data_IF_812602919270
#
_entry.id   IF_812602919270
#
_cell.length_a   1.000
_cell.length_b   1.000
_cell.length_c   1.000
_cell.angle_alpha   90.00
_cell.angle_beta   90.00
_cell.angle_gamma   90.00
#
_symmetry.space_group_name_H-M   'P 1'
#
loop_
_entity.id
_entity.type
_entity.pdbx_description
1 polymer ?
#
# COMPACT_ATOMS: atom_id res chain seq x y z
N UNK A 1 -67.43 68.36 0.11
CA UNK A 1 -67.26 67.13 0.12
C UNK A 1 -68.39 66.15 -0.45
N UNK A 2 -68.26 65.20 -1.35
CA UNK A 2 -68.75 64.50 -1.81
C UNK A 2 -68.21 62.70 -1.62
N UNK A 3 -69.42 62.19 -1.91
CA UNK A 3 -69.18 60.94 -1.56
C UNK A 3 -68.47 59.73 -2.52
N UNK A 4 -67.21 59.23 -2.51
CA UNK A 4 -66.32 58.47 -3.24
C UNK A 4 -67.40 57.19 -3.42
N UNK A 5 -67.75 56.44 -4.47
CA UNK A 5 -68.41 55.68 -5.18
C UNK A 5 -67.16 54.22 -5.50
N UNK A 6 -67.11 53.61 -4.22
CA UNK A 6 -66.77 52.40 -4.72
C UNK A 6 -67.43 51.21 -5.94
N UNK A 7 -66.64 50.49 -6.31
CA UNK A 7 -67.17 50.11 -7.90
C UNK A 7 -66.32 48.88 -7.64
N UNK A 8 -67.62 48.17 -7.35
CA UNK A 8 -66.93 46.27 -6.73
C UNK A 8 -67.16 45.30 -8.19
N UNK A 9 -65.77 45.22 -8.78
CA UNK A 9 -65.59 44.17 -10.18
C UNK A 9 -65.95 42.97 -9.60
N UNK A 10 -66.54 42.14 -10.07
CA UNK A 10 -67.29 41.01 -9.76
C UNK A 10 -66.11 39.79 -10.62
N UNK A 11 -64.96 39.25 -10.42
CA UNK A 11 -63.78 38.62 -11.27
C UNK A 11 -64.33 36.93 -11.21
N UNK A 12 -65.65 36.38 -12.36
CA UNK A 12 -65.90 34.78 -12.41
C UNK A 12 -64.65 33.94 -12.58
N UNK A 13 -64.14 33.61 -11.96
CA UNK A 13 -62.85 32.25 -12.21
C UNK A 13 -63.92 31.36 -12.92
N UNK A 14 -63.85 30.87 -14.42
CA UNK A 14 -63.92 29.54 -14.81
C UNK A 14 -63.40 28.55 -14.66
N UNK A 15 -63.25 27.35 -13.68
CA UNK A 15 -62.47 26.73 -13.53
C UNK A 15 -62.61 25.53 -14.20
N UNK A 16 -61.69 25.51 -15.73
CA UNK A 16 -61.65 24.55 -16.84
C UNK A 16 -60.68 23.34 -15.78
N UNK A 17 -61.06 22.26 -15.21
CA UNK A 17 -60.46 21.53 -14.61
C UNK A 17 -59.98 20.25 -15.57
N UNK A 18 -58.68 20.51 -15.76
CA UNK A 18 -57.82 19.48 -16.35
C UNK A 18 -57.67 18.50 -15.47
N UNK A 19 -58.16 17.20 -16.12
CA UNK A 19 -58.32 16.17 -16.19
C UNK A 19 -56.51 15.41 -16.60
N UNK A 20 -55.37 15.82 -15.62
CA UNK A 20 -53.90 15.38 -15.97
C UNK A 20 -54.53 13.79 -15.23
N UNK A 21 -53.99 13.15 -16.52
CA UNK A 21 -54.25 11.69 -16.88
C UNK A 21 -53.11 11.08 -15.79
N UNK A 22 -52.94 10.26 -14.81
CA UNK A 22 -52.60 9.65 -14.14
C UNK A 22 -51.49 8.64 -14.78
N UNK A 23 -50.61 8.82 -15.84
CA UNK A 23 -49.86 7.53 -15.74
C UNK A 23 -49.68 6.90 -14.92
N UNK A 24 -49.80 5.82 -14.80
CA UNK A 24 -49.53 4.76 -13.48
C UNK A 24 -47.63 4.58 -14.41
N UNK A 25 -47.04 5.38 -14.30
CA UNK A 25 -45.58 4.30 -14.46
C UNK A 25 -45.77 3.03 -13.81
N UNK A 26 -45.88 2.22 -14.49
CA UNK A 26 -45.20 0.91 -13.04
C UNK A 26 -43.67 0.82 -13.27
N UNK A 27 -43.64 1.03 -11.86
CA UNK A 27 -42.21 1.10 -11.43
C UNK A 27 -41.78 -0.47 -11.72
N UNK A 28 -41.20 -0.64 -12.77
CA UNK A 28 -40.79 -1.90 -12.33
C UNK A 28 -39.92 -2.87 -11.06
N UNK A 29 -40.19 -3.34 -10.54
CA UNK A 29 -39.77 -4.13 -9.56
C UNK A 29 -37.99 -3.79 -9.52
N UNK A 30 -37.49 -3.40 -8.50
CA UNK A 30 -35.54 -3.06 -8.54
C UNK A 30 -35.55 -4.54 -9.35
N UNK A 31 -34.10 -4.11 -10.12
CA UNK A 31 -33.90 -5.66 -10.54
C UNK A 31 -32.86 -6.13 -9.95
N UNK A 32 -33.68 -7.67 -9.51
CA UNK A 32 -32.46 -8.52 -8.24
C UNK A 32 -31.57 -8.48 -8.55
N UNK A 33 -30.75 -8.48 -8.06
CA UNK A 33 -29.13 -8.38 -7.40
C UNK A 33 -28.39 -9.70 -8.01
N UNK A 34 -27.58 -9.96 -8.53
CA UNK A 34 -27.55 -11.45 -8.53
C UNK A 34 -25.91 -11.54 -8.98
N UNK A 35 -25.24 -12.63 -7.66
CA UNK A 35 -23.85 -13.13 -8.72
C UNK A 35 -23.11 -12.63 -9.70
N UNK A 36 -23.72 -13.69 -10.64
CA UNK A 36 -23.08 -13.47 -11.57
C UNK A 36 -23.19 -12.30 -12.78
N UNK A 37 -23.81 -11.77 -12.76
CA UNK A 37 -24.90 -10.03 -13.52
C UNK A 37 -24.08 -9.45 -12.38
N UNK A 38 -24.02 -9.28 -11.24
CA UNK A 38 -23.79 -7.89 -10.62
C UNK A 38 -22.03 -8.04 -9.48
N UNK A 39 -22.28 -8.99 -8.76
CA UNK A 39 -21.62 -9.12 -7.55
C UNK A 39 -19.91 -9.72 -8.19
N UNK A 40 -19.49 -10.80 -9.22
CA UNK A 40 -18.96 -11.19 -9.76
C UNK A 40 -18.14 -10.35 -10.26
N UNK A 41 -18.25 -9.18 -11.00
CA UNK A 41 -17.59 -8.29 -12.12
C UNK A 41 -17.18 -7.59 -10.98
N UNK A 42 -17.66 -6.38 -9.43
CA UNK A 42 -16.77 -6.22 -8.21
C UNK A 42 -15.58 -7.39 -7.99
N UNK A 43 -16.70 -8.10 -7.54
CA UNK A 43 -14.95 -9.10 -6.83
C UNK A 43 -14.01 -9.19 -7.74
N UNK A 44 -14.12 -9.70 -9.11
CA UNK A 44 -13.20 -9.93 -10.39
C UNK A 44 -11.94 -8.70 -10.09
N UNK A 45 -12.62 -7.31 -10.31
CA UNK A 45 -11.76 -6.52 -10.49
C UNK A 45 -11.23 -5.93 -9.02
N UNK A 46 -11.91 -6.10 -7.96
CA UNK A 46 -11.09 -5.56 -7.39
C UNK A 46 -10.96 -6.74 -5.40
N UNK A 47 -10.88 -7.76 -5.76
CA UNK A 47 -11.15 -8.63 -4.47
C UNK A 47 -9.97 -9.89 -4.89
N UNK A 48 -10.24 -10.72 -6.12
CA UNK A 48 -9.31 -11.86 -6.54
C UNK A 48 -8.06 -11.57 -7.16
N UNK A 49 -7.72 -10.14 -6.89
CA UNK A 49 -5.92 -10.10 -6.96
C UNK A 49 -5.27 -11.35 -5.60
N UNK A 50 -5.98 -11.44 -4.34
CA UNK A 50 -5.75 -11.94 -3.83
C UNK A 50 -6.54 -12.90 -3.01
N UNK A 51 -8.01 -12.69 -2.96
CA UNK A 51 -8.86 -13.84 -3.02
C UNK A 51 -8.73 -15.09 -4.30
N UNK A 52 -8.16 -15.83 -4.56
CA UNK A 52 -8.03 -16.68 -5.59
C UNK A 52 -7.20 -17.64 -5.00
N UNK A 53 -7.15 -19.28 -5.63
CA UNK A 53 -6.36 -20.52 -5.00
C UNK A 53 -5.06 -19.90 -5.26
N UNK A 54 -4.64 -20.65 -4.24
CA UNK A 54 -2.72 -20.46 -3.86
C UNK A 54 -2.09 -19.12 -3.63
N UNK A 55 -3.12 -18.40 -3.35
CA UNK A 55 -2.86 -17.01 -3.09
C UNK A 55 -3.35 -16.35 -1.39
N UNK A 56 -2.48 -15.37 -0.89
CA UNK A 56 -2.07 -14.99 0.32
C UNK A 56 -3.52 -15.14 1.28
N UNK A 57 -4.83 -15.32 0.70
CA UNK A 57 -6.12 -14.48 1.43
C UNK A 57 -7.04 -16.16 1.32
N UNK A 58 -7.64 -16.55 2.71
CA UNK A 58 -7.67 -17.56 3.27
C UNK A 58 -8.79 -18.56 2.44
N UNK A 59 -9.54 -16.86 1.60
CA UNK A 59 -10.86 -18.26 0.89
C UNK A 59 -10.55 -17.89 -0.73
N UNK A 60 -10.80 -18.46 -1.80
CA UNK A 60 -11.04 -18.20 -3.26
C UNK A 60 -12.96 -17.39 -3.60
N UNK A 61 -12.58 -15.73 -3.94
CA UNK A 61 -13.78 -15.64 -4.84
C UNK A 61 -14.07 -15.42 -5.73
N UNK A 62 -13.44 -16.47 -6.28
CA UNK A 62 -13.00 -16.74 -8.17
C UNK A 62 -14.82 -17.36 -9.04
N UNK A 63 -15.66 -18.03 -8.10
CA UNK A 63 -16.79 -18.85 -7.77
C UNK A 63 -18.10 -18.24 -7.25
N UNK A 64 -19.25 -18.29 -7.58
CA UNK A 64 -20.53 -18.45 -6.94
C UNK A 64 -19.97 -19.40 -5.40
N UNK A 65 -19.73 -20.85 -6.14
CA UNK A 65 -19.72 -21.62 -5.10
C UNK A 65 -18.93 -21.45 -3.78
N UNK A 66 -17.54 -20.92 -4.43
CA UNK A 66 -16.30 -20.50 -3.34
C UNK A 66 -16.71 -19.06 -2.49
N UNK A 67 -17.87 -18.38 -3.00
CA UNK A 67 -17.73 -16.86 -2.42
C UNK A 67 -18.97 -17.41 -2.08
N UNK A 68 -20.18 -18.05 -1.83
CA UNK A 68 -21.09 -18.30 -1.05
C UNK A 68 -21.35 -18.26 0.30
N UNK A 69 -20.37 -19.12 1.02
CA UNK A 69 -20.40 -19.02 2.56
C UNK A 69 -19.89 -18.04 3.24
N UNK A 70 -18.91 -17.31 2.60
CA UNK A 70 -18.67 -15.89 3.07
C UNK A 70 -19.39 -14.76 2.49
N UNK A 71 -20.74 -14.67 2.25
CA UNK A 71 -21.57 -13.85 2.10
C UNK A 71 -21.72 -12.78 2.90
N UNK A 72 -21.58 -13.62 4.14
CA UNK A 72 -21.85 -12.10 5.31
C UNK A 72 -20.84 -11.77 5.76
N UNK A 73 -19.75 -12.62 6.05
CA UNK A 73 -18.33 -11.73 6.26
C UNK A 73 -17.96 -10.76 5.10
N UNK A 74 -17.90 -10.71 4.16
CA UNK A 74 -17.88 -10.44 2.63
C UNK A 74 -18.19 -8.43 3.09
N UNK A 75 -19.63 -9.16 3.01
CA UNK A 75 -20.73 -7.88 3.31
C UNK A 75 -20.43 -7.06 4.80
N UNK A 76 -20.13 -7.76 6.19
CA UNK A 76 -19.74 -6.75 6.83
C UNK A 76 -17.99 -6.25 6.59
N UNK A 77 -17.46 -6.96 5.56
CA UNK A 77 -15.87 -6.23 5.28
C UNK A 77 -16.13 -5.28 4.69
N UNK A 78 -17.23 -4.83 3.65
CA UNK A 78 -17.09 -4.00 2.66
C UNK A 78 -17.78 -2.60 3.31
N UNK A 79 -18.69 -3.02 3.74
CA UNK A 79 -19.37 -1.82 4.33
C UNK A 79 -18.54 -1.13 5.45
N UNK A 80 -18.28 -2.39 6.00
CA UNK A 80 -16.76 -1.14 7.05
C UNK A 80 -15.58 -1.01 6.20
N UNK A 81 -15.72 -0.89 4.98
CA UNK A 81 -14.51 -0.61 4.55
C UNK A 81 -13.16 -1.06 4.99
N UNK A 82 -13.01 -2.15 5.63
CA UNK A 82 -11.89 -2.93 5.55
C UNK A 82 -11.54 -3.67 4.16
N UNK A 83 -11.98 -4.01 3.63
CA UNK A 83 -11.93 -4.45 2.33
C UNK A 83 -12.78 -3.87 0.82
N UNK A 84 -11.47 -3.55 -0.25
CA UNK A 84 -10.21 -3.35 -0.26
C UNK A 84 -9.44 -2.98 0.70
N UNK A 85 -7.82 -3.46 1.52
CA UNK A 85 -7.37 -2.59 2.42
C UNK A 85 -6.83 -1.77 2.16
N UNK A 86 -7.24 -0.08 2.58
CA UNK A 86 -6.59 1.51 1.90
C UNK A 86 -6.78 1.91 3.11
N UNK A 87 -5.69 2.65 3.51
CA UNK A 87 -5.52 3.40 4.31
C UNK A 87 -5.61 5.21 4.36
N UNK A 88 -5.13 5.84 3.12
CA UNK A 88 -5.12 6.68 3.03
C UNK A 88 -6.31 7.57 3.30
N UNK A 89 -6.31 9.11 3.59
CA UNK A 89 -7.45 9.91 4.18
C UNK A 89 -8.09 10.28 2.51
N UNK A 90 -9.12 9.98 2.01
CA UNK A 90 -10.05 10.26 0.88
C UNK A 90 -10.03 11.82 0.33
N UNK A 91 -9.37 12.40 1.44
CA UNK A 91 -9.34 14.12 1.23
C UNK A 91 -8.07 14.74 0.84
N UNK A 92 -7.06 13.82 1.06
CA UNK A 92 -5.37 14.13 0.80
C UNK A 92 -4.85 13.30 -0.08
N UNK A 93 -4.37 13.57 -1.49
CA UNK A 93 -4.26 13.26 -2.02
C UNK A 93 -5.27 12.41 -3.60
N UNK A 94 -4.51 12.08 -4.38
CA UNK A 94 -5.15 11.37 -5.38
C UNK A 94 -4.22 10.38 -5.96
N UNK A 95 -4.71 9.00 -5.99
CA UNK A 95 -4.12 7.51 -6.38
C UNK A 95 -4.31 6.66 -7.27
N UNK A 96 -3.51 6.43 -7.86
CA UNK A 96 -3.32 5.49 -9.19
C UNK A 96 -3.85 4.40 -8.98
N UNK A 97 -3.53 3.71 -7.84
CA UNK A 97 -3.54 2.15 -6.99
C UNK A 97 -4.47 2.35 -6.15
N UNK A 98 -5.56 3.08 -5.88
CA UNK A 98 -6.49 3.31 -5.23
C UNK A 98 -7.76 1.99 -5.55
N UNK A 99 -7.63 1.09 -4.36
CA UNK A 99 -8.53 -0.36 -4.82
C UNK A 99 -10.05 0.04 -4.11
N UNK A 100 -10.17 0.90 -3.15
CA UNK A 100 -11.61 1.17 -2.82
C UNK A 100 -13.39 1.29 -3.62
N UNK A 101 -13.67 0.31 -2.91
CA UNK A 101 -15.14 0.35 -3.81
C UNK A 101 -16.09 1.51 -3.47
N UNK A 102 -16.75 1.94 -4.27
CA UNK A 102 -17.48 2.91 -5.28
C UNK A 102 -18.59 2.55 -3.69
N UNK A 103 -19.30 3.54 -3.25
CA UNK A 103 -20.67 3.35 -2.67
C UNK A 103 -21.93 2.71 -3.12
N UNK A 104 -21.87 2.72 -4.72
CA UNK A 104 -22.04 1.90 -5.19
C UNK A 104 -22.19 0.11 -5.51
N UNK A 105 -20.77 -0.19 -5.61
CA UNK A 105 -19.94 -0.90 -5.22
C UNK A 105 -20.87 -1.91 -4.25
N UNK A 106 -20.58 -1.28 -2.80
CA UNK A 106 -21.10 -1.75 -1.86
C UNK A 106 -22.47 -1.81 -1.48
N UNK A 107 -23.02 -0.94 -2.19
CA UNK A 107 -24.25 -1.13 -1.81
C UNK A 107 -25.42 -2.16 -2.42
N UNK A 108 -24.45 -2.50 -3.84
CA UNK A 108 -24.64 -3.59 -4.82
C UNK A 108 -24.36 -4.93 -3.80
N UNK A 109 -23.39 -5.43 -3.12
CA UNK A 109 -22.84 -6.00 -2.46
C UNK A 109 -23.80 -6.61 -0.99
N UNK A 110 -24.12 -5.30 -0.70
CA UNK A 110 -24.99 -5.07 0.13
C UNK A 110 -26.37 -6.05 0.21
N UNK A 111 -27.08 -5.02 -0.66
CA UNK A 111 -28.35 -5.97 -1.29
C UNK A 111 -28.34 -7.17 -1.47
N UNK A 112 -27.30 -7.49 -2.49
CA UNK A 112 -27.08 -9.27 -3.03
C UNK A 112 -27.29 -9.85 -1.51
N UNK A 113 -26.69 -10.20 -0.17
CA UNK A 113 -26.37 -10.58 0.58
C UNK A 113 -27.91 -10.63 0.93
N UNK A 114 -28.10 -9.50 1.42
CA UNK A 114 -29.40 -9.44 2.19
C UNK A 114 -30.72 -9.73 1.53
N UNK A 115 -31.19 -9.91 -0.05
CA UNK A 115 -32.04 -10.32 -1.15
C UNK A 115 -31.86 -11.90 -0.63
N UNK A 116 -30.42 -12.88 -0.36
CA UNK A 116 -30.73 -14.32 -0.24
C UNK A 116 -29.30 -14.71 -1.06
N UNK A 117 -28.57 -13.50 -1.67
CA UNK A 117 -26.83 -14.10 -2.47
C UNK A 117 -27.23 -15.48 -3.59
N UNK A 118 -28.10 -14.88 -4.75
CA UNK A 118 -28.48 -15.69 -5.26
C UNK A 118 -27.51 -15.71 -6.59
N UNK A 119 -27.35 -16.94 -7.21
CA UNK A 119 -26.15 -16.81 -8.11
C UNK A 119 -26.40 -16.25 -9.36
N UNK A 120 -27.74 -16.03 -9.81
CA UNK A 120 -28.23 -15.82 -11.40
C UNK A 120 -28.05 -16.49 -12.64
N UNK A 121 -28.12 -16.14 -13.63
CA UNK A 121 -27.98 -17.16 -14.51
C UNK A 121 -26.47 -16.99 -15.35
N UNK A 122 -26.06 -18.58 -15.65
CA UNK A 122 -24.68 -18.71 -15.70
C UNK A 122 -24.10 -17.55 -16.63
N UNK A 123 -25.29 -17.65 -18.07
CA UNK A 123 -25.08 -16.52 -19.42
C UNK A 123 -24.32 -15.02 -18.42
N UNK A 124 -24.74 -14.49 -17.96
CA UNK A 124 -24.50 -13.22 -17.42
C UNK A 124 -23.29 -13.33 -16.57
N UNK A 125 -22.47 -14.48 -16.47
CA UNK A 125 -21.03 -14.28 -15.25
C UNK A 125 -20.31 -13.76 -16.43
N UNK A 126 -19.41 -12.65 -16.31
CA UNK A 126 -18.37 -12.66 -16.91
C UNK A 126 -17.16 -13.60 -17.21
N UNK A 127 -16.08 -13.32 -17.82
CA UNK A 127 -15.03 -14.40 -18.15
C UNK A 127 -14.26 -14.13 -16.88
N UNK A 128 -13.61 -15.16 -16.51
CA UNK A 128 -12.77 -15.34 -14.93
C UNK A 128 -11.82 -14.89 -15.29
N UNK A 129 -10.72 -13.58 -14.43
CA UNK A 129 -9.79 -13.20 -14.41
C UNK A 129 -8.58 -13.87 -14.80
N UNK A 130 -7.55 -14.39 -15.46
CA UNK A 130 -6.13 -15.02 -15.48
C UNK A 130 -5.39 -14.22 -14.88
N UNK A 131 -4.33 -14.90 -13.76
CA UNK A 131 -3.65 -14.50 -13.58
C UNK A 131 -2.31 -15.26 -14.05
N UNK A 132 -1.11 -14.20 -14.12
CA UNK A 132 -0.06 -15.44 -15.09
C UNK A 132 0.84 -15.74 -14.15
N UNK A 133 0.86 -16.95 -14.36
CA UNK A 133 1.97 -17.99 -13.29
C UNK A 133 3.47 -17.66 -13.43
N UNK A 134 4.24 -16.47 -12.33
CA UNK A 134 5.55 -16.06 -12.82
C UNK A 134 5.06 -14.33 -12.94
N UNK A 135 6.34 -13.64 -13.85
CA UNK A 135 6.54 -12.68 -14.06
C UNK A 135 5.59 -12.22 -14.66
N UNK A 136 5.32 -10.55 -14.27
CA UNK A 136 4.09 -9.74 -15.24
C UNK A 136 4.87 -8.99 -16.50
N UNK A 137 6.27 -8.78 -16.08
CA UNK A 137 7.66 -8.71 -16.84
C UNK A 137 7.98 -9.36 -17.65
N UNK A 138 8.49 -9.01 -18.62
CA UNK A 138 9.65 -9.94 -19.13
C UNK A 138 11.37 -9.29 -19.00
N UNK A 139 11.55 -10.14 -17.34
CA UNK A 139 13.20 -9.95 -16.86
C UNK A 139 14.58 -9.77 -18.07
N UNK A 140 15.38 -8.77 -17.62
CA UNK A 140 16.66 -9.16 -18.37
C UNK A 140 17.39 -10.00 -17.63
N UNK A 141 17.47 -9.72 -16.21
CA UNK A 141 17.69 -10.22 -15.28
C UNK A 141 17.09 -10.72 -14.17
N UNK A 142 17.60 -12.17 -13.50
CA UNK A 142 16.42 -12.86 -12.02
C UNK A 142 17.63 -12.66 -11.08
N UNK A 143 17.22 -12.18 -9.92
CA UNK A 143 18.30 -12.40 -8.65
C UNK A 143 17.04 -13.28 -8.31
N UNK A 144 17.98 -14.20 -7.32
CA UNK A 144 17.04 -15.26 -6.37
C UNK A 144 17.71 -15.50 -5.10
N UNK A 145 16.79 -14.98 -3.83
CA UNK A 145 17.45 -15.51 -2.57
C UNK A 145 18.23 -17.30 -2.35
N UNK A 146 19.03 -17.59 -1.89
CA UNK A 146 19.42 -19.24 -1.63
C UNK A 146 17.95 -19.79 -0.81
N UNK A 147 17.97 -21.03 -1.32
CA UNK A 147 16.56 -21.90 -0.25
C UNK A 147 16.54 -21.90 0.99
N UNK A 148 15.19 -21.02 1.46
CA UNK A 148 14.94 -20.50 2.97
C UNK A 148 13.71 -21.89 3.44
N UNK A 149 14.24 -22.17 4.58
CA UNK A 149 12.97 -22.93 5.18
C UNK A 149 11.97 -21.96 5.79
N UNK A 150 10.71 -21.94 5.29
CA UNK A 150 9.79 -21.41 6.68
C UNK A 150 9.27 -22.41 7.43
N UNK A 151 9.18 -22.51 8.46
CA UNK A 151 8.80 -23.80 9.25
C UNK A 151 7.03 -23.23 9.28
N UNK A 152 7.04 -24.56 9.90
CA UNK A 152 5.00 -24.30 10.11
C UNK A 152 5.28 -23.28 11.28
N UNK A 153 5.94 -22.94 12.56
CA UNK A 153 5.82 -22.10 13.62
C UNK A 153 6.34 -20.79 13.12
N UNK A 154 6.70 -20.60 12.14
CA UNK A 154 6.74 -19.08 11.21
C UNK A 154 5.91 -18.21 11.14
N UNK A 155 5.40 -17.91 12.32
CA UNK A 155 4.27 -16.66 12.52
C UNK A 155 4.38 -15.17 12.34
N UNK A 156 5.54 -14.90 11.86
CA UNK A 156 5.79 -13.36 11.91
C UNK A 156 7.33 -13.29 11.93
N UNK A 157 8.06 -13.66 11.18
CA UNK A 157 9.28 -14.09 10.98
C UNK A 157 9.82 -13.15 9.85
N UNK A 158 11.33 -11.99 9.97
CA UNK A 158 11.63 -11.24 9.66
C UNK A 158 12.52 -11.85 8.64
N UNK A 159 13.27 -12.11 7.94
CA UNK A 159 14.77 -12.68 7.51
C UNK A 159 15.37 -11.16 6.37
N UNK A 160 16.79 -11.15 6.59
CA UNK A 160 17.23 -10.48 5.61
C UNK A 160 18.24 -11.07 5.32
N UNK A 161 18.54 -10.98 3.48
CA UNK A 161 18.99 -12.12 2.91
C UNK A 161 19.81 -10.88 2.13
N UNK A 162 21.08 -10.98 1.87
CA UNK A 162 22.01 -10.36 0.46
C UNK A 162 22.19 -11.31 -0.27
N UNK A 163 22.01 -10.50 -1.59
CA UNK A 163 22.43 -11.39 -2.42
C UNK A 163 23.25 -10.72 -3.55
N UNK A 164 24.55 -10.89 -4.48
CA UNK A 164 25.49 -10.03 -5.15
C UNK A 164 25.07 -9.81 -6.41
N UNK A 165 24.64 -8.54 -7.02
CA UNK A 165 24.09 -8.28 -8.20
C UNK A 165 25.15 -8.75 -9.29
N UNK A 166 26.37 -8.87 -9.10
CA UNK A 166 27.14 -9.30 -10.02
C UNK A 166 27.71 -8.29 -11.47
N UNK A 167 26.67 -6.88 -11.04
CA UNK A 167 27.17 -5.70 -12.19
C UNK A 167 28.33 -5.46 -11.88
N UNK A 168 29.08 -5.36 -13.28
CA UNK A 168 29.92 -4.82 -13.22
C UNK A 168 30.24 -3.27 -14.02
N UNK A 169 28.54 -2.64 -14.47
CA UNK A 169 28.79 -0.84 -14.31
C UNK A 169 27.22 -0.74 -13.87
N UNK A 170 27.18 0.46 -13.71
CA UNK A 170 25.92 0.91 -13.03
C UNK A 170 24.81 0.60 -14.02
N UNK A 171 24.00 0.16 -13.34
CA UNK A 171 22.19 -0.59 -14.07
C UNK A 171 21.60 0.53 -14.07
N UNK A 172 20.31 0.71 -14.99
CA UNK A 172 19.54 1.74 -14.85
C UNK A 172 18.67 1.04 -14.94
N UNK A 173 17.52 0.48 -13.83
CA UNK A 173 15.96 0.19 -13.94
C UNK A 173 14.75 0.61 -14.34
N UNK A 174 13.98 0.27 -15.19
CA UNK A 174 12.65 0.97 -15.38
C UNK A 174 11.99 -0.02 -15.25
N UNK A 175 12.05 -1.37 -15.11
CA UNK A 175 10.94 -2.20 -14.22
C UNK A 175 11.29 -2.93 -13.24
N UNK A 176 10.72 -3.21 -12.36
CA UNK A 176 11.24 -4.30 -11.55
C UNK A 176 9.81 -5.07 -10.98
N UNK A 177 9.78 -6.43 -10.70
CA UNK A 177 9.09 -7.33 -9.85
C UNK A 177 9.60 -8.38 -8.78
N UNK A 178 9.05 -8.61 -8.00
CA UNK A 178 9.61 -9.05 -7.22
C UNK A 178 8.36 -10.26 -6.81
N UNK A 179 9.17 -11.78 -7.37
CA UNK A 179 7.87 -12.93 -7.09
C UNK A 179 8.65 -13.69 -5.95
N UNK A 180 7.32 -14.00 -4.90
CA UNK A 180 7.58 -14.95 -4.09
C UNK A 180 7.98 -16.26 -4.27
N UNK A 181 8.33 -17.26 -4.16
CA UNK A 181 9.20 -18.77 -4.19
C UNK A 181 7.43 -19.24 -3.78
N UNK A 182 7.29 -18.63 -2.50
CA UNK A 182 5.80 -19.41 -2.37
C UNK A 182 4.70 -18.28 -1.70
N UNK A 183 3.54 -17.96 -2.18
CA UNK A 183 2.79 -16.98 -1.98
C UNK A 183 2.16 -17.34 -0.82
N UNK A 184 1.79 -18.64 -0.36
CA UNK A 184 1.42 -18.97 0.96
C UNK A 184 1.91 -18.11 2.23
N UNK A 185 3.24 -18.39 2.45
CA UNK A 185 4.00 -18.12 3.33
C UNK A 185 4.83 -16.91 3.36
N UNK A 186 4.82 -16.04 2.01
CA UNK A 186 5.90 -14.61 2.08
C UNK A 186 4.24 -13.48 2.21
N UNK A 187 4.71 -12.97 3.09
CA UNK A 187 3.36 -11.86 3.48
C UNK A 187 3.94 -10.41 2.91
N UNK A 188 5.18 -10.59 3.12
CA UNK A 188 5.84 -8.75 2.07
C UNK A 188 7.24 -9.34 1.82
N UNK A 189 7.61 -8.37 1.30
CA UNK A 189 9.16 -8.55 0.85
C UNK A 189 9.53 -7.24 0.14
N UNK A 190 10.31 -6.40 0.89
CA UNK A 190 11.10 -5.32 0.10
C UNK A 190 12.47 -5.97 -0.24
N UNK A 191 12.95 -5.26 -1.37
CA UNK A 191 14.27 -5.32 -1.63
C UNK A 191 14.90 -4.22 -1.75
N UNK A 192 16.34 -3.91 -1.36
CA UNK A 192 17.02 -2.25 -1.49
C UNK A 192 18.43 -2.36 -2.03
N UNK A 193 18.53 -2.04 -2.46
CA UNK A 193 20.16 -1.60 -2.76
C UNK A 193 21.38 -1.40 -1.53
N UNK A 194 22.03 -2.41 -1.72
CA UNK A 194 23.36 -1.68 -0.24
C UNK A 194 24.59 -2.01 -1.03
N UNK A 195 25.47 -0.94 -0.92
CA UNK A 195 26.68 -1.13 -0.67
C UNK A 195 27.72 -2.03 -0.38
N UNK A 196 28.50 -2.72 -1.32
CA UNK A 196 29.40 -3.89 -0.62
C UNK A 196 30.36 -3.64 0.79
N UNK A 197 30.61 -2.87 0.75
CA UNK A 197 31.62 -2.24 1.84
C UNK A 197 30.59 -2.63 2.79
N UNK A 198 29.63 -1.83 3.05
CA UNK A 198 28.79 -2.11 4.54
C UNK A 198 28.07 -3.73 4.23
N UNK A 199 28.23 -4.21 3.79
CA UNK A 199 27.80 -6.02 3.81
C UNK A 199 28.58 -6.28 4.49
N UNK A 200 29.66 -6.16 3.83
CA UNK A 200 31.45 -6.98 4.33
C UNK A 200 31.37 -6.40 6.02
N UNK A 201 30.91 -5.27 6.13
CA UNK A 201 31.07 -4.64 7.53
C UNK A 201 30.17 -5.18 8.48
N UNK A 202 28.47 -5.49 8.04
CA UNK A 202 27.62 -6.48 8.90
C UNK A 202 27.91 -7.88 9.01
N UNK A 203 28.90 -8.14 7.55
CA UNK A 203 29.89 -9.83 8.16
C UNK A 203 30.26 -9.97 8.91
N UNK A 204 31.60 -8.87 9.13
CA UNK A 204 32.12 -8.75 10.56
C UNK A 204 31.79 -9.02 11.72
N UNK A 205 30.46 -8.07 11.84
CA UNK A 205 29.83 -7.28 12.83
C UNK A 205 28.87 -8.95 13.47
N UNK A 206 28.67 -9.86 12.46
CA UNK A 206 28.34 -11.27 12.44
C UNK A 206 28.99 -12.31 12.79
N UNK A 207 30.17 -12.44 12.43
CA UNK A 207 31.14 -12.83 12.85
C UNK A 207 31.65 -13.02 14.22
N UNK A 208 31.60 -11.59 14.64
CA UNK A 208 32.03 -11.31 16.12
C UNK A 208 31.05 -11.69 17.39
N UNK A 209 29.75 -11.86 16.70
CA UNK A 209 28.72 -11.68 17.54
C UNK A 209 28.64 -13.31 18.13
N UNK A 210 29.45 -14.81 17.40
CA UNK A 210 29.39 -16.01 17.81
C UNK A 210 28.13 -16.09 17.29
N UNK A 211 26.88 -15.58 16.71
CA UNK A 211 25.67 -16.38 16.00
C UNK A 211 25.49 -17.51 15.43
N UNK A 212 25.66 -18.27 15.31
CA UNK A 212 25.85 -19.54 14.44
C UNK A 212 25.06 -19.45 13.40
N UNK A 213 24.77 -18.15 12.75
CA UNK A 213 23.96 -17.62 11.73
C UNK A 213 24.71 -17.97 10.15
N UNK A 214 24.29 -18.34 8.79
CA UNK A 214 24.37 -18.06 7.70
C UNK A 214 24.64 -17.39 7.55
N UNK A 215 26.17 -16.88 6.65
CA UNK A 215 26.97 -15.79 5.98
C UNK A 215 25.85 -15.02 5.27
N UNK A 216 24.50 -15.58 5.16
CA UNK A 216 23.57 -14.60 4.03
C UNK A 216 22.54 -13.87 5.14
N UNK A 217 22.27 -14.96 6.32
CA UNK A 217 21.30 -14.76 6.92
C UNK A 217 21.10 -13.66 7.98
N UNK A 218 20.39 -12.58 8.56
CA UNK A 218 20.59 -12.24 9.21
C UNK A 218 19.10 -11.93 9.98
N UNK A 219 18.80 -12.42 11.06
CA UNK A 219 17.45 -12.66 12.11
C UNK A 219 17.98 -11.77 12.80
N UNK A 220 16.50 -11.22 12.43
CA UNK A 220 15.71 -9.76 13.54
C UNK A 220 15.06 -10.32 14.83
N UNK A 221 14.88 -11.38 15.15
CA UNK A 221 14.35 -12.21 16.12
C UNK A 221 14.94 -11.47 17.90
N UNK A 222 16.24 -10.96 17.61
CA UNK A 222 16.43 -10.06 18.76
C UNK A 222 15.98 -8.83 18.74
N UNK A 223 14.73 -8.23 19.64
CA UNK A 223 14.95 -7.07 20.13
C UNK A 223 16.19 -6.25 20.50
N UNK A 224 15.69 -5.66 19.08
CA UNK A 224 16.83 -4.17 19.34
C UNK A 224 17.01 -3.79 20.29
N UNK A 225 18.40 -4.08 20.65
CA UNK A 225 19.25 -3.29 22.26
C UNK A 225 19.08 -1.84 21.83
N UNK A 226 17.92 -1.57 22.84
CA UNK A 226 18.11 -0.31 23.16
C UNK A 226 19.47 0.26 23.51
N UNK A 227 20.36 0.50 23.01
CA UNK A 227 21.56 1.60 23.68
C UNK A 227 21.29 2.45 25.16
N UNK A 228 21.33 1.10 26.22
CA UNK A 228 20.93 2.24 27.66
C UNK A 228 21.51 3.64 27.06
N UNK A 229 22.06 3.91 26.69
CA UNK A 229 22.52 5.35 26.66
C UNK A 229 21.76 6.65 25.08
N UNK A 230 21.01 5.55 24.41
CA UNK A 230 20.72 5.94 23.11
C UNK A 230 19.37 7.62 23.76
N UNK A 231 19.59 8.42 22.54
CA UNK A 231 18.41 9.58 23.78
C UNK A 231 17.37 9.06 23.43
N UNK A 232 16.30 9.52 24.28
CA UNK A 232 15.40 9.44 23.52
C UNK A 232 14.73 10.66 22.73
N UNK A 233 14.02 10.48 21.45
CA UNK A 233 13.42 11.97 21.18
C UNK A 233 12.22 11.80 20.41
N UNK A 234 11.33 11.75 20.96
CA UNK A 234 9.82 11.73 20.62
C UNK A 234 9.46 12.88 19.33
N UNK A 235 10.73 14.12 19.69
CA UNK A 235 10.32 15.07 18.65
C UNK A 235 11.69 15.39 17.56
N UNK A 236 11.33 14.54 16.73
CA UNK A 236 12.97 14.18 15.58
C UNK A 236 12.96 15.86 14.90
N UNK A 237 12.45 16.75 15.03
CA UNK A 237 11.87 17.80 14.55
C UNK A 237 12.93 18.81 15.24
N UNK A 238 13.32 18.26 16.31
CA UNK A 238 14.51 19.52 17.48
C UNK A 238 15.88 19.09 17.52
N UNK A 239 16.01 17.80 16.60
CA UNK A 239 17.38 17.17 16.29
C UNK A 239 17.73 17.91 14.77
N UNK A 240 19.25 17.96 14.65
CA UNK A 240 20.02 18.19 13.42
C UNK A 240 19.48 17.32 12.51
N UNK A 241 19.60 15.77 13.27
CA UNK A 241 19.43 14.57 12.17
C UNK A 241 17.75 14.77 11.79
N UNK A 242 16.99 15.07 11.98
CA UNK A 242 15.62 15.05 12.18
C UNK A 242 14.91 13.97 12.74
N UNK A 243 15.81 13.27 13.69
CA UNK A 243 15.11 11.80 13.99
C UNK A 243 15.90 10.91 14.12
N UNK A 244 16.54 11.50 12.88
CA UNK A 244 18.13 9.95 12.57
C UNK A 244 18.76 9.62 13.79
N UNK A 245 19.64 8.65 13.20
CA UNK A 245 20.82 8.25 13.98
C UNK A 245 21.79 8.85 13.51
N UNK A 246 23.21 9.18 14.27
CA UNK A 246 24.43 9.69 13.68
C UNK A 246 25.15 8.98 12.47
N UNK A 247 25.01 9.56 11.19
CA UNK A 247 25.57 9.08 10.20
C UNK A 247 24.69 8.33 9.52
N UNK A 248 23.17 8.08 9.34
CA UNK A 248 22.35 8.18 8.40
C UNK A 248 21.17 9.01 9.28
N UNK A 249 20.81 9.90 9.26
CA UNK A 249 19.89 11.37 9.46
C UNK A 249 18.85 10.71 8.94
N UNK A 250 17.77 11.42 8.97
CA UNK A 250 16.28 11.44 8.38
C UNK A 250 16.76 12.14 7.40
N UNK A 251 16.18 11.48 6.16
CA UNK A 251 15.68 11.69 4.75
C UNK A 251 16.99 11.25 4.08
N UNK A 252 17.41 9.83 4.34
CA UNK A 252 17.98 9.30 3.87
C UNK A 252 17.81 8.63 2.54
N UNK A 253 19.27 8.55 1.31
CA UNK A 253 18.60 8.32 0.09
C UNK A 253 18.57 6.51 0.07
N UNK A 254 17.22 5.96 0.23
CA UNK A 254 17.60 4.27 -0.31
C UNK A 254 16.99 3.95 -1.57
N UNK A 255 17.45 2.78 -2.40
CA UNK A 255 17.25 2.81 -3.80
C UNK A 255 16.18 1.38 -3.61
N UNK A 256 15.46 1.68 -4.03
CA UNK A 256 14.64 0.33 -3.69
C UNK A 256 14.02 -0.01 -4.86
N UNK A 257 14.25 -1.13 -5.83
CA UNK A 257 13.94 -1.60 -7.32
C UNK A 257 12.48 -2.04 -6.99
N UNK A 258 12.22 -2.58 -5.71
CA UNK A 258 10.96 -3.80 -6.02
C UNK A 258 10.50 -3.64 -4.69
N UNK A 259 9.09 -4.36 -4.78
CA UNK A 259 8.27 -4.56 -2.89
C UNK A 259 7.59 -5.55 -3.41
N UNK A 260 7.51 -6.29 -2.87
CA UNK A 260 6.16 -7.55 -2.73
C UNK A 260 5.13 -7.19 -1.67
N UNK A 261 3.90 -6.95 -2.19
CA UNK A 261 2.53 -6.75 -0.94
C UNK A 261 1.57 -7.94 -1.78
N UNK A 262 0.89 -8.39 -1.49
CA UNK A 262 -0.28 -8.84 -1.60
C UNK A 262 -1.35 -7.59 -2.55
N UNK A 263 -1.45 -8.49 -3.70
CA UNK A 263 -2.76 -7.86 -5.15
C UNK A 263 -1.29 -6.84 -5.51
N UNK A 264 0.25 -6.35 -5.17
CA UNK A 264 0.52 -5.48 -5.74
C UNK A 264 1.29 -5.98 -6.78
N UNK A 265 0.78 -5.42 -7.94
CA UNK A 265 1.70 -5.77 -9.31
C UNK A 265 3.17 -4.99 -9.42
N UNK A 266 3.76 -5.74 -10.57
CA UNK A 266 5.21 -5.04 -11.35
C UNK A 266 5.26 -3.65 -11.20
N UNK A 267 6.09 -2.88 -10.89
CA UNK A 267 6.76 -1.83 -10.42
C UNK A 267 7.13 -0.88 -11.96
N UNK A 268 6.49 -0.52 -13.13
CA UNK A 268 6.64 0.41 -14.10
C UNK A 268 6.91 1.57 -14.29
N UNK A 269 8.20 1.90 -14.54
CA UNK A 269 8.29 3.01 -14.42
C UNK A 269 8.39 4.12 -16.27
N UNK A 270 7.53 5.44 -16.41
CA UNK A 270 7.42 5.86 -17.59
C UNK A 270 8.78 5.52 -18.33
N UNK A 271 8.82 6.20 -19.37
CA UNK A 271 9.99 6.08 -20.24
C UNK A 271 10.79 7.15 -20.28
N UNK A 272 12.12 6.71 -19.87
CA UNK A 272 13.37 7.81 -19.39
C UNK A 272 12.92 8.18 -18.27
N UNK A 273 12.36 7.62 -17.41
CA UNK A 273 12.39 7.02 -16.06
C UNK A 273 12.93 5.72 -15.19
N UNK A 274 14.20 6.24 -14.63
CA UNK A 274 14.67 4.41 -14.19
C UNK A 274 15.44 4.65 -12.76
N UNK A 275 15.41 3.73 -12.04
CA UNK A 275 16.34 3.71 -10.65
C UNK A 275 17.58 3.18 -11.42
N UNK A 276 18.53 3.76 -10.17
CA UNK A 276 20.29 3.68 -10.79
C UNK A 276 20.61 2.74 -9.82
N UNK A 277 20.99 1.40 -9.84
CA UNK A 277 21.85 0.19 -9.56
C UNK A 277 23.25 0.38 -9.47
N UNK A 278 23.99 0.64 -8.75
CA UNK A 278 25.69 0.98 -8.83
C UNK A 278 26.35 -0.32 -9.29
N UNK A 279 27.64 -0.37 -9.55
CA UNK A 279 28.20 -1.12 -9.85
C UNK A 279 28.47 -2.07 -8.58
N UNK A 280 28.86 -3.45 -8.47
CA UNK A 280 29.02 -4.28 -7.41
C UNK A 280 28.18 -3.76 -6.19
N UNK A 281 26.88 -3.55 -6.07
CA UNK A 281 26.25 -3.16 -5.27
C UNK A 281 25.56 -5.18 -5.01
N UNK A 282 25.19 -4.71 -4.03
CA UNK A 282 24.14 -6.00 -3.43
C UNK A 282 22.73 -5.93 -3.50
N UNK A 283 21.46 -6.85 -3.52
CA UNK A 283 20.28 -6.81 -3.37
C UNK A 283 20.07 -7.34 -1.37
N UNK A 284 19.42 -6.02 -0.95
CA UNK A 284 19.21 -6.57 0.47
C UNK A 284 18.00 -6.98 -0.15
N UNK A 285 17.16 -8.21 0.14
CA UNK A 285 15.70 -8.47 0.30
C UNK A 285 15.52 -8.70 1.71
N UNK A 286 14.96 -7.65 2.48
CA UNK A 286 13.78 -8.41 3.65
C UNK A 286 12.22 -8.78 3.46
N UNK A 287 12.48 -10.08 3.66
CA UNK A 287 11.49 -10.81 3.77
C UNK A 287 10.86 -11.12 4.62
N UNK A 288 9.33 -10.87 5.32
CA UNK A 288 8.29 -10.87 6.19
C UNK A 288 7.62 -12.28 5.57
N UNK A 289 7.84 -13.41 6.37
CA UNK A 289 7.28 -14.91 5.94
C UNK A 289 5.78 -14.86 7.63
N UNK A 290 5.37 -15.15 7.14
CA UNK A 290 4.01 -15.68 8.12
C UNK A 290 2.98 -16.72 7.49
N UNK A 291 3.27 -17.95 7.73
CA UNK A 291 3.44 -19.16 7.70
C UNK A 291 1.62 -19.65 8.10
N UNK A 292 0.52 -19.83 7.18
CA UNK A 292 -0.78 -20.29 7.92
C UNK A 292 -1.06 -21.63 7.69
N UNK A 293 0.03 -22.50 6.88
CA UNK A 293 -0.17 -23.55 5.78
C UNK A 293 0.01 -25.07 6.98
N UNK A 294 0.38 -24.87 8.12
CA UNK A 294 0.65 -25.54 8.95
C UNK A 294 1.55 -27.07 8.95
N UNK A 295 2.55 -26.71 7.45
CA UNK A 295 3.32 -27.21 7.09
C UNK A 295 4.51 -26.31 6.68
N UNK A 296 6.09 -27.76 6.50
CA UNK A 296 7.07 -26.78 6.48
C UNK A 296 7.21 -26.44 5.13
N UNK A 297 7.68 -25.08 4.52
CA UNK A 297 7.36 -24.63 3.27
C UNK A 297 8.83 -24.09 2.96
N UNK A 298 9.54 -24.83 1.60
CA UNK A 298 10.44 -23.63 1.19
C UNK A 298 10.59 -22.38 0.43
N UNK A 299 11.14 -21.23 0.89
CA UNK A 299 10.68 -20.33 0.22
C UNK A 299 12.35 -20.00 -1.30
N UNK A 300 11.95 -19.31 -2.33
CA UNK A 300 12.88 -18.89 -2.86
C UNK A 300 12.79 -17.46 -3.91
N UNK A 301 11.92 -16.78 -3.09
CA UNK A 301 12.22 -15.13 -3.36
C UNK A 301 12.96 -14.77 -4.09
N UNK A 302 12.01 -13.94 -5.17
CA UNK A 302 13.03 -13.31 -6.59
C UNK A 302 12.81 -12.47 -6.83
N UNK A 303 13.74 -11.39 -7.42
CA UNK A 303 13.27 -9.77 -7.91
C UNK A 303 13.75 -10.27 -9.68
N UNK A 304 12.94 -9.51 -10.60
CA UNK A 304 13.19 -9.27 -12.02
C UNK A 304 13.58 -8.04 -11.84
N UNK A 305 14.57 -7.69 -13.23
CA UNK A 305 14.88 -6.20 -13.22
C UNK A 305 14.47 -6.21 -15.00
N UNK A 306 13.91 -5.09 -15.43
CA UNK A 306 14.34 -4.97 -16.99
C UNK A 306 15.11 -3.52 -16.85
N UNK A 307 16.02 -3.66 -17.60
CA UNK A 307 16.91 -2.62 -17.76
C UNK A 307 16.55 -1.06 -18.78
N UNK A 308 16.74 -0.16 -18.61
CA UNK A 308 16.32 0.87 -19.42
C UNK A 308 16.98 0.68 -20.85
N UNK A 309 16.08 0.76 -21.33
CA UNK A 309 16.55 0.90 -23.36
C UNK A 309 16.47 2.37 -23.63
N UNK A 310 15.94 2.81 -23.08
CA UNK A 310 16.19 4.46 -23.65
C UNK A 310 16.94 5.45 -22.61
N UNK A 311 17.49 6.58 -23.01
CA UNK A 311 18.45 7.51 -22.52
C UNK A 311 17.67 7.77 -21.22
N UNK A 312 17.74 7.73 -19.71
CA UNK A 312 17.75 8.23 -18.80
C UNK A 312 17.36 9.93 -18.66
N UNK A 313 16.05 10.58 -18.20
CA UNK A 313 16.76 11.53 -17.89
C UNK A 313 15.83 12.14 -16.71
N UNK A 314 15.40 10.66 -16.02
CA UNK A 314 15.11 11.37 -14.77
C UNK A 314 15.32 10.17 -13.44
N UNK A 315 16.42 10.65 -13.02
CA UNK A 315 16.43 9.47 -11.66
C UNK A 315 15.48 9.46 -10.87
N UNK A 316 14.84 7.85 -10.56
CA UNK A 316 14.05 7.79 -9.40
C UNK A 316 14.89 7.36 -8.22
N UNK A 317 14.72 7.50 -6.96
CA UNK A 317 15.14 7.69 -5.88
C UNK A 317 14.44 7.86 -4.42
N UNK A 318 14.42 7.35 -3.06
CA UNK A 318 13.54 7.37 -2.28
C UNK A 318 14.48 7.91 -0.97
N UNK A 319 13.86 8.97 -0.46
CA UNK A 319 13.98 9.65 0.34
C UNK A 319 13.45 8.71 1.97
N UNK A 320 13.90 8.29 2.98
CA UNK A 320 12.97 8.44 3.80
C UNK A 320 13.45 8.91 5.01
N UNK A 321 12.39 9.69 5.22
CA UNK A 321 12.16 10.20 6.93
C UNK A 321 11.72 9.82 7.49
N UNK A 322 12.67 9.42 9.20
CA UNK A 322 12.47 8.59 9.93
C UNK A 322 12.82 9.13 11.36
N UNK A 323 12.11 8.59 12.37
CA UNK A 323 12.26 8.61 13.52
C UNK A 323 12.44 6.93 14.05
N UNK A 324 13.44 6.34 14.82
CA UNK A 324 13.78 5.68 15.39
C UNK A 324 14.36 5.47 16.81
N UNK A 325 14.63 6.67 17.55
CA UNK A 325 15.05 6.93 19.15
C UNK A 325 14.09 7.55 19.93
N UNK A 326 13.18 6.57 19.48
CA UNK A 326 11.97 7.05 20.51
C UNK A 326 11.49 5.51 21.16
N UNK A 327 10.54 6.39 22.89
CA UNK A 327 10.36 5.29 23.77
C UNK A 327 8.60 5.16 23.69
N UNK A 328 8.15 4.70 23.23
CA UNK A 328 6.75 4.28 23.65
C UNK A 328 6.00 3.86 25.52
N UNK A 329 5.68 4.90 25.84
CA UNK A 329 5.47 4.56 27.47
C UNK A 329 4.26 3.67 27.55
N UNK A 330 4.24 2.55 28.57
CA UNK A 330 3.89 1.70 29.00
C UNK A 330 2.06 2.82 29.19
N UNK A 331 0.72 1.69 28.31
CA UNK A 331 -0.47 2.23 28.47
C UNK A 331 -0.42 3.63 27.96
N UNK A 332 0.64 3.73 26.97
CA UNK A 332 0.14 5.22 26.46
C UNK A 332 -0.47 4.87 25.24
N UNK A 333 -1.96 5.29 24.75
CA UNK A 333 -2.67 5.03 23.62
C UNK A 333 -2.57 6.00 22.46
N UNK A 334 -1.75 7.17 22.93
CA UNK A 334 -1.48 7.92 21.50
C UNK A 334 -0.47 8.75 21.82
N UNK A 335 0.91 7.98 21.86
CA UNK A 335 1.90 8.49 21.82
C UNK A 335 2.97 9.32 20.45
N UNK A 336 2.77 10.41 20.39
CA UNK A 336 3.35 10.93 19.52
C UNK A 336 4.73 11.46 19.35
N UNK A 337 5.05 10.97 18.01
CA UNK A 337 6.77 11.13 17.23
C UNK A 337 6.73 12.03 15.55
N UNK A 338 7.35 12.35 15.99
CA UNK A 338 7.58 13.48 14.38
C UNK A 338 9.36 13.24 14.20
N UNK A 339 9.08 13.01 12.66
CA UNK A 339 10.51 13.50 12.28
C UNK A 339 10.39 14.48 10.82
N UNK A 340 11.54 15.42 10.70
CA UNK A 340 12.00 16.05 9.93
C UNK A 340 12.91 15.72 8.59
N UNK A 341 12.62 16.33 7.25
CA UNK A 341 13.94 16.96 6.40
C UNK A 341 13.30 17.70 5.08
N UNK A 342 14.75 18.74 5.64
CA UNK A 342 14.77 19.53 4.69
C UNK A 342 15.25 19.06 3.18
N UNK A 343 14.41 19.30 2.38
CA UNK A 343 14.98 19.03 1.04
C UNK A 343 16.00 19.88 0.27
N UNK A 344 17.45 18.51 -0.16
CA UNK A 344 18.60 19.34 -0.21
C UNK A 344 18.20 20.14 -1.54
N UNK A 345 17.37 19.26 -2.77
CA UNK A 345 17.45 20.04 -4.00
C UNK A 345 15.88 19.74 -4.39
N UNK A 346 15.57 20.40 -5.23
CA UNK A 346 14.32 20.06 -6.07
C UNK A 346 13.55 18.63 -6.44
N UNK A 347 12.95 18.06 -5.81
CA UNK A 347 12.19 16.33 -5.96
C UNK A 347 10.73 16.77 -6.78
N UNK A 348 10.57 15.78 -7.40
CA UNK A 348 9.33 15.44 -8.30
C UNK A 348 8.94 14.71 -7.34
N UNK A 349 7.43 14.58 -6.48
CA UNK A 349 7.06 13.55 -6.02
C UNK A 349 6.34 12.36 -6.90
N UNK A 350 6.48 11.25 -6.72
CA UNK A 350 5.87 10.03 -7.66
C UNK A 350 5.01 9.03 -6.59
N UNK A 351 5.56 8.80 -5.47
CA UNK A 351 4.81 8.20 -4.53
C UNK A 351 4.98 8.16 -2.71
N UNK A 352 4.03 7.98 -2.44
CA UNK A 352 4.35 7.87 -0.94
C UNK A 352 4.52 6.45 -0.17
N UNK A 353 5.20 5.72 0.91
CA UNK A 353 4.93 5.15 1.32
C UNK A 353 4.93 5.38 2.84
N UNK A 354 3.80 4.96 3.96
CA UNK A 354 3.69 4.99 5.50
C UNK A 354 4.14 3.63 5.68
N UNK A 355 5.40 3.98 6.70
CA UNK A 355 5.56 2.59 7.59
C UNK A 355 5.85 2.80 8.66
N UNK A 356 5.58 2.20 9.84
CA UNK A 356 5.57 1.57 11.33
C UNK A 356 4.98 0.14 11.72
N UNK A 357 5.97 -0.01 12.74
CA UNK A 357 5.66 -1.44 13.53
C UNK A 357 4.44 -1.54 13.64
N UNK A 358 4.22 -2.93 14.34
CA UNK A 358 2.52 -3.18 14.78
C UNK A 358 2.30 -2.30 15.72
N UNK A 359 2.70 -1.03 16.50
CA UNK A 359 2.50 -0.16 17.53
C UNK A 359 1.60 0.89 17.06
N UNK A 360 1.92 1.24 15.34
CA UNK A 360 1.67 1.84 14.96
C UNK A 360 0.10 2.34 14.50
N UNK A 361 -0.41 3.83 14.72
CA UNK A 361 -1.67 4.54 14.76
C UNK A 361 -2.07 4.83 13.64
N UNK A 362 -1.40 6.00 13.63
CA UNK A 362 -1.61 7.03 12.65
C UNK A 362 -0.64 7.90 12.12
N UNK A 363 -0.45 8.19 10.75
CA UNK A 363 0.55 8.60 10.60
C UNK A 363 0.29 10.00 9.08
N UNK A 364 1.39 11.28 9.65
CA UNK A 364 0.29 11.91 8.61
C UNK A 364 1.97 13.11 8.07
N UNK A 365 2.03 13.19 7.22
CA UNK A 365 3.05 14.10 6.15
C UNK A 365 2.51 15.37 5.77
N UNK A 366 3.45 16.52 5.97
CA UNK A 366 3.00 17.82 5.70
C UNK A 366 4.41 18.44 5.08
N UNK A 367 4.54 18.94 4.05
CA UNK A 367 5.32 19.97 3.75
C UNK A 367 4.87 21.32 3.64
N UNK A 368 6.10 22.51 4.43
CA UNK A 368 6.29 22.82 4.59
C UNK A 368 7.62 23.66 3.21
N UNK A 369 6.50 24.97 2.56
CA UNK A 369 7.36 25.13 1.70
C UNK A 369 8.28 26.82 1.94
N UNK A 370 9.60 26.86 1.00
CA UNK A 370 10.17 28.18 1.35
C UNK A 370 9.46 29.41 1.45
N UNK A 371 8.37 29.62 0.60
CA UNK A 371 7.36 30.50 0.42
C UNK A 371 6.39 31.10 1.64
N UNK A 372 6.46 29.97 2.81
CA UNK A 372 5.73 29.91 3.99
C UNK A 372 4.48 29.20 3.97
N UNK A 373 4.09 28.77 2.07
CA UNK A 373 2.97 28.17 2.46
C UNK A 373 3.44 26.24 3.12
N UNK A 374 2.23 25.71 3.36
CA UNK A 374 2.14 24.34 3.91
C UNK A 374 1.09 23.53 3.62
N UNK A 375 1.45 22.54 3.30
CA UNK A 375 -0.01 21.26 2.84
C UNK A 375 0.23 19.62 3.75
N UNK A 376 -0.71 19.39 3.71
CA UNK A 376 -0.76 17.80 3.72
C UNK A 376 -1.06 17.05 2.74
N UNK A 377 0.69 16.08 2.56
CA UNK A 377 0.37 15.82 1.56
C UNK A 377 0.86 13.56 1.58
N UNK A 378 0.54 13.30 2.39
CA UNK A 378 -0.07 12.55 2.82
C UNK A 378 -0.81 11.93 4.59
N UNK A 379 -1.91 11.51 4.36
CA UNK A 379 -2.84 11.68 5.64
C UNK A 379 -3.04 9.74 5.71
N UNK A 380 -2.50 9.32 6.78
CA UNK A 380 -2.98 7.56 7.42
C UNK A 380 -3.39 7.69 8.65
N UNK A 381 -4.53 7.96 8.73
CA UNK A 381 -5.23 8.41 10.18
C UNK A 381 -5.78 6.64 10.47
N UNK A 382 -5.54 5.59 9.75
CA UNK A 382 -5.99 4.10 10.62
C UNK A 382 -4.55 3.38 10.08
N UNK A 383 -3.83 3.53 10.56
CA UNK A 383 -2.69 2.54 9.82
C UNK A 383 -2.59 1.44 10.29
N UNK A 384 -2.30 0.38 9.33
CA UNK A 384 -2.47 -1.23 10.06
C UNK A 384 -1.35 -1.99 9.74
N UNK A 385 -0.34 -2.15 10.43
CA UNK A 385 0.90 -3.04 9.79
C UNK A 385 0.83 -4.26 8.93
N UNK A 386 -0.18 -4.49 9.51
CA UNK A 386 -0.28 -5.69 8.13
C UNK A 386 -0.76 -5.14 6.51
N UNK A 387 -0.77 -4.18 6.37
CA UNK A 387 -1.09 -2.84 5.16
C UNK A 387 -0.37 -2.12 4.58
N UNK A 388 1.22 -2.03 4.26
CA UNK A 388 1.95 -1.79 4.17
C UNK A 388 1.97 -0.94 2.90
N UNK A 389 1.17 0.11 2.54
CA UNK A 389 0.51 0.44 1.05
C UNK A 389 1.98 1.52 0.77
N UNK A 390 2.01 1.66 -0.76
CA UNK A 390 3.15 2.30 -1.36
C UNK A 390 1.20 3.18 -2.18
N UNK A 391 1.67 4.75 -1.92
CA UNK A 391 0.52 5.34 -2.52
C UNK A 391 1.10 6.22 -3.48
N UNK A 392 0.76 5.19 -4.98
CA UNK A 392 1.54 6.46 -5.93
C UNK A 392 0.18 7.30 -6.66
N UNK A 393 1.02 8.52 -6.89
CA UNK A 393 0.48 9.60 -7.31
C UNK A 393 -0.22 9.74 -8.69
N UNK A 394 -1.32 9.90 -8.66
CA UNK A 394 -1.96 10.33 -10.22
C UNK A 394 -1.48 11.57 -10.50
N UNK A 395 -1.39 12.51 -9.80
CA UNK A 395 -0.35 13.96 -10.32
C UNK A 395 0.73 14.16 -9.64
N UNK A 396 1.81 13.88 -10.33
CA UNK A 396 3.07 14.39 -9.31
C UNK A 396 3.14 15.82 -9.46
N UNK A 397 3.74 15.74 -8.73
CA UNK A 397 4.17 17.70 -8.10
C UNK A 397 5.51 17.86 -7.66
N UNK A 398 5.61 19.16 -7.71
CA UNK A 398 7.68 19.65 -7.38
C UNK A 398 7.11 20.33 -6.02
N UNK A 399 8.63 19.46 -4.88
CA UNK A 399 8.96 19.91 -4.00
C UNK A 399 10.12 20.78 -4.20
N UNK A 400 10.45 22.20 -4.04
CA UNK A 400 11.40 22.82 -4.33
C UNK A 400 12.96 22.60 -3.35
N UNK A 401 13.89 22.38 -3.19
CA UNK A 401 14.58 23.28 -2.63
C UNK A 401 14.53 23.96 -1.38
N UNK A 402 14.78 23.11 -0.25
CA UNK A 402 14.28 24.17 1.12
C UNK A 402 12.91 23.81 1.56
N UNK A 403 12.12 22.41 0.75
CA UNK A 403 10.90 22.10 1.21
C UNK A 403 11.12 21.61 2.37
N UNK A 404 10.91 21.64 3.62
CA UNK A 404 10.91 20.86 4.91
C UNK A 404 9.45 19.83 4.91
N UNK A 405 9.65 18.72 4.94
CA UNK A 405 9.39 17.96 5.38
C UNK A 405 8.97 17.09 6.89
N UNK A 406 7.51 17.39 7.21
CA UNK A 406 7.34 16.94 9.01
C UNK A 406 6.37 15.79 8.98
N UNK A 407 7.11 14.48 9.06
CA UNK A 407 5.85 13.36 9.18
C UNK A 407 5.75 13.53 10.92
N UNK A 408 4.73 13.25 11.22
CA UNK A 408 3.59 13.42 12.83
C UNK A 408 3.21 11.34 12.50
N UNK A 409 3.64 11.41 13.52
CA UNK A 409 2.83 9.52 13.60
C UNK A 409 2.76 9.28 15.15
N UNK A 410 1.60 8.77 15.41
CA UNK A 410 1.02 8.19 16.70
C UNK A 410 1.27 7.11 17.28
N UNK A 411 1.43 6.03 17.99
CA UNK A 411 1.50 4.99 18.36
C UNK A 411 0.39 4.58 19.83
N UNK A 412 0.60 3.27 19.67
CA UNK A 412 -0.72 2.54 20.51
C UNK A 412 0.24 1.20 21.83
N UNK A 413 0.62 1.79 22.78
CA UNK A 413 1.04 0.37 23.92
C UNK A 413 0.24 0.17 24.63
#
# INVERSE_FOLDING_TARGET
MGPRRVMFVLVTIVFSGLFLGASNETVSPPKEVTFNRDVAPILFKNCVVCHRPNDIAPMSLMTYKDTRPWTRPIREAVVSRKMPPWHADPKVGDFINDPRLTDAEIATIDSWVRTGAKEGDPKDLPPAPVFAEGWHIKPDVVLTIPEFLVTAASMDDYEYIYVPTNFTEDKWIQAAEVLPGDRRVVHHATVSVIAADKVAKKEEENAKSNAGEDKYHYRTGKVLHIRKDAPVLDDGCASPDGGGIPGEPSGYLNIVPGIYLPGHLAETRPAGFALRIPAGSYLQFQVHYSNHSGEDVKDRTSIGLVFAKEPVKHEIAQYEIWNNLFLIPPNDDSHKVTSCFTLPKDVTVVAYTAHMHFRGKSMKTEAFYPDGHHEVILNVPNYDFRWQETYFLKHQFLLPKGTELMTTSYFDN
#
